data_IF_497205740172
#
_entry.id   IF_497205740172
#
_cell.length_a   1.000
_cell.length_b   1.000
_cell.length_c   1.000
_cell.angle_alpha   90.00
_cell.angle_beta   90.00
_cell.angle_gamma   90.00
#
_symmetry.space_group_name_H-M   'P 1'
#
loop_
_entity.id
_entity.type
_entity.pdbx_description
1 polymer ?
#
# COMPACT_ATOMS: atom_id res chain seq x y z
N UNK A 1 -31.91 6.92 -9.61
CA UNK A 1 -31.61 5.28 -9.16
C UNK A 1 -30.21 5.82 -8.24
N UNK A 2 -29.43 5.61 -7.22
CA UNK A 2 -28.39 5.84 -6.75
C UNK A 2 -27.59 4.82 -7.26
N UNK A 3 -26.97 4.73 -7.96
CA UNK A 3 -25.79 3.67 -8.24
C UNK A 3 -24.76 3.91 -7.35
N UNK A 4 -24.80 2.88 -6.22
CA UNK A 4 -23.87 2.63 -5.02
C UNK A 4 -22.87 2.00 -5.63
N UNK A 5 -21.54 2.92 -5.46
CA UNK A 5 -20.41 2.74 -5.60
C UNK A 5 -20.10 1.68 -5.20
N UNK A 6 -19.28 0.36 -5.69
CA UNK A 6 -18.41 -0.69 -5.47
C UNK A 6 -17.51 -0.60 -4.10
N UNK A 7 -17.61 -0.99 -3.32
CA UNK A 7 -16.72 -1.23 -1.96
C UNK A 7 -15.05 -1.32 -2.52
N UNK A 8 -14.63 -2.35 -3.52
CA UNK A 8 -13.36 -2.31 -3.62
C UNK A 8 -12.93 -0.76 -4.94
N UNK A 9 -13.53 0.10 -5.37
CA UNK A 9 -13.18 1.02 -5.47
C UNK A 9 -13.55 2.56 -4.37
N UNK A 10 -14.28 2.25 -3.19
CA UNK A 10 -14.06 3.57 -2.62
C UNK A 10 -12.87 2.88 -1.61
N UNK A 11 -12.11 1.74 -1.15
CA UNK A 11 -11.24 0.92 -0.69
C UNK A 11 -10.07 1.51 -1.75
N UNK A 12 -10.17 1.85 -2.84
CA UNK A 12 -8.64 2.28 -3.49
C UNK A 12 -8.73 3.80 -3.69
N UNK A 13 -9.94 4.58 -2.92
CA UNK A 13 -10.08 5.81 -3.36
C UNK A 13 -8.97 6.23 -1.80
N UNK A 14 -9.87 5.51 -0.86
CA UNK A 14 -9.05 5.62 0.95
C UNK A 14 -7.81 5.36 0.83
N UNK A 15 -7.60 4.53 0.47
CA UNK A 15 -5.79 3.74 0.18
C UNK A 15 -4.96 4.91 -0.68
N UNK A 16 -5.35 5.37 -1.39
CA UNK A 16 -4.53 6.51 -2.30
C UNK A 16 -4.40 7.72 -1.85
N UNK A 17 -5.75 8.50 -0.80
CA UNK A 17 -6.25 9.14 0.00
C UNK A 17 -4.87 9.34 1.11
N UNK A 18 -4.82 8.18 1.69
CA UNK A 18 -3.90 7.76 2.68
C UNK A 18 -2.25 7.84 2.75
N UNK A 19 -2.30 7.74 1.00
CA UNK A 19 -0.85 7.98 0.86
C UNK A 19 -0.29 9.13 0.76
N UNK A 20 -1.30 9.52 -0.26
CA UNK A 20 -1.40 11.43 -0.39
C UNK A 20 -0.72 12.20 0.99
N UNK A 21 -1.77 11.77 1.45
CA UNK A 21 -2.08 12.30 3.37
C UNK A 21 -0.43 12.41 3.97
N UNK A 22 -0.06 11.10 3.48
CA UNK A 22 1.23 10.92 4.15
C UNK A 22 3.04 11.59 3.82
N UNK A 23 2.18 11.66 2.53
CA UNK A 23 3.75 11.77 1.36
C UNK A 23 3.64 13.15 1.01
N UNK A 24 2.61 14.41 1.26
CA UNK A 24 1.93 15.18 0.56
C UNK A 24 3.37 16.68 1.37
N UNK A 25 4.04 16.52 2.46
CA UNK A 25 4.28 16.87 2.89
C UNK A 25 6.24 16.61 3.29
N UNK A 26 6.83 15.68 2.00
CA UNK A 26 8.06 14.82 2.15
C UNK A 26 8.85 15.70 1.41
N UNK A 27 10.06 16.00 1.66
CA UNK A 27 10.60 16.24 0.18
C UNK A 27 11.21 15.28 -0.05
N UNK A 28 11.77 15.54 -1.97
CA UNK A 28 11.66 13.57 -2.68
C UNK A 28 12.80 13.04 -1.74
N UNK A 29 13.93 13.22 -1.44
CA UNK A 29 14.61 12.61 -0.68
C UNK A 29 13.64 11.00 0.44
N UNK A 30 13.13 12.45 1.43
CA UNK A 30 12.15 11.44 2.28
C UNK A 30 11.15 10.82 1.53
N UNK A 31 10.47 11.53 0.07
CA UNK A 31 9.72 9.91 -0.63
C UNK A 31 10.15 9.08 -1.04
N UNK A 32 11.51 9.10 -1.15
CA UNK A 32 12.49 8.02 -1.90
C UNK A 32 12.84 7.29 -1.12
N UNK A 33 12.91 7.70 0.37
CA UNK A 33 13.11 6.29 1.78
C UNK A 33 11.93 5.86 2.15
N UNK A 34 11.21 6.50 2.17
CA UNK A 34 9.59 6.26 2.48
C UNK A 34 8.99 4.66 1.43
N UNK A 35 9.71 5.00 -0.12
CA UNK A 35 8.63 4.18 -1.05
C UNK A 35 9.86 2.83 -0.76
N UNK A 36 11.16 3.42 -0.68
CA UNK A 36 12.34 1.77 -0.53
C UNK A 36 12.08 1.09 0.49
N UNK A 37 11.59 1.99 1.81
CA UNK A 37 10.71 1.12 2.97
C UNK A 37 10.03 0.46 2.95
N UNK A 38 8.98 0.82 2.26
CA UNK A 38 7.35 0.07 1.96
C UNK A 38 7.55 -1.08 0.98
N UNK A 39 8.57 -0.98 -0.11
CA UNK A 39 9.02 -1.68 -0.99
C UNK A 39 9.37 -3.16 0.02
N UNK A 40 10.54 -2.80 0.61
CA UNK A 40 11.20 -3.86 1.69
C UNK A 40 10.15 -4.55 2.69
N UNK A 41 9.81 -3.76 3.46
CA UNK A 41 8.64 -4.53 4.40
C UNK A 41 7.39 -4.99 3.36
N UNK A 42 7.51 -4.96 2.19
CA UNK A 42 6.14 -6.06 0.97
C UNK A 42 6.82 -7.02 0.87
N UNK A 43 8.19 -7.08 0.52
CA UNK A 43 8.93 -7.99 0.28
C UNK A 43 8.81 -9.04 1.29
N UNK A 44 9.64 -8.67 2.14
CA UNK A 44 9.52 -9.07 3.80
C UNK A 44 8.80 -10.25 4.15
N UNK A 45 7.27 -8.96 3.74
CA UNK A 45 5.59 -10.04 4.10
C UNK A 45 5.31 -11.28 2.93
N UNK A 46 6.00 -11.12 1.62
CA UNK A 46 5.44 -11.48 0.55
C UNK A 46 6.44 -13.12 0.54
N UNK A 47 7.76 -12.99 1.11
CA UNK A 47 8.59 -13.83 1.20
C UNK A 47 8.22 -15.21 3.04
N UNK A 48 7.77 -14.33 3.61
CA UNK A 48 7.21 -15.48 5.03
C UNK A 48 6.13 -15.79 3.98
N UNK A 49 5.00 -15.30 3.85
CA UNK A 49 3.96 -15.63 3.37
C UNK A 49 3.76 -16.77 2.04
N UNK A 50 5.14 -16.61 1.31
CA UNK A 50 5.21 -17.67 0.54
C UNK A 50 5.79 -19.28 1.13
N UNK A 51 6.52 -19.22 1.94
CA UNK A 51 7.13 -20.01 2.87
C UNK A 51 5.81 -20.80 3.44
N UNK A 52 4.80 -20.12 4.14
CA UNK A 52 3.81 -20.91 4.70
C UNK A 52 3.23 -21.58 3.69
N UNK A 53 2.81 -20.91 2.57
CA UNK A 53 1.81 -21.69 1.47
C UNK A 53 2.53 -22.95 0.99
N UNK A 54 3.91 -23.09 0.77
CA UNK A 54 4.23 -24.13 -0.23
C UNK A 54 4.97 -25.48 1.35
N UNK A 55 4.91 -25.44 3.02
CA UNK A 55 4.99 -26.27 3.57
C UNK A 55 3.38 -26.74 4.39
N UNK A 56 2.29 -26.14 3.83
CA UNK A 56 1.12 -26.98 4.02
C UNK A 56 0.59 -27.82 2.99
#
# INVERSE_FOLDING_TARGET
>A
MMNREPKCIQWKRQGAQRVMSKTANMSREQELAFWREKTEQLRARVMTQTKHHRTS
#
